data_IF_153713395753
#
_entry.id   IF_153713395753
#
_cell.length_a   1.000
_cell.length_b   1.000
_cell.length_c   1.000
_cell.angle_alpha   90.00
_cell.angle_beta   90.00
_cell.angle_gamma   90.00
#
_symmetry.space_group_name_H-M   'P 1'
#
loop_
_entity.id
_entity.type
_entity.pdbx_description
1 polymer ?
#
# COMPACT_ATOMS: atom_id res chain seq x y z
N UNK A 1 28.65 6.03 -8.36
CA UNK A 1 29.13 5.01 -7.42
C UNK A 1 27.52 4.21 -7.42
N UNK A 2 27.29 3.20 -7.61
CA UNK A 2 26.52 2.61 -7.84
C UNK A 2 25.89 1.62 -6.62
N UNK A 3 25.12 2.53 -5.46
CA UNK A 3 25.16 1.47 -4.49
C UNK A 3 23.61 0.46 -5.29
N UNK A 4 23.91 -1.04 -5.11
CA UNK A 4 22.64 -2.14 -5.40
C UNK A 4 22.06 -1.55 -4.49
N UNK A 5 20.74 -1.22 -4.41
CA UNK A 5 19.59 -1.20 -3.59
C UNK A 5 19.70 -2.83 -3.22
N UNK A 6 20.00 -2.93 -2.40
CA UNK A 6 19.78 -4.93 -1.65
C UNK A 6 18.35 -4.70 -1.18
N UNK A 7 17.49 -5.83 -2.13
CA UNK A 7 15.82 -6.47 -1.76
C UNK A 7 16.43 -6.73 -0.56
N UNK A 8 15.36 -5.71 0.66
CA UNK A 8 15.19 -6.45 1.75
C UNK A 8 13.49 -6.73 1.88
N UNK A 9 13.43 -7.40 2.08
CA UNK A 9 12.22 -8.23 2.41
C UNK A 9 11.21 -8.10 3.66
N UNK A 10 12.33 -7.56 4.95
CA UNK A 10 12.13 -7.46 6.03
C UNK A 10 11.30 -6.07 6.44
N UNK A 11 11.82 -4.85 5.72
CA UNK A 11 11.12 -3.86 4.91
C UNK A 11 9.91 -3.72 4.92
N UNK A 12 9.27 -4.47 4.17
CA UNK A 12 7.77 -4.29 3.41
C UNK A 12 6.84 -5.11 4.58
N UNK A 13 7.05 -6.09 5.61
CA UNK A 13 6.20 -6.10 6.89
C UNK A 13 6.26 -4.74 7.83
N UNK A 14 7.26 -4.06 7.74
CA UNK A 14 7.31 -2.44 8.60
C UNK A 14 6.15 -1.79 7.97
N UNK A 15 6.76 -1.53 6.71
CA UNK A 15 5.79 -0.30 5.57
C UNK A 15 4.58 -1.33 5.97
N UNK A 16 4.29 -2.21 5.82
CA UNK A 16 2.62 -2.73 5.43
C UNK A 16 2.17 -2.06 6.91
N UNK A 17 2.94 -2.67 7.99
CA UNK A 17 2.23 -2.11 9.47
C UNK A 17 2.24 -1.01 9.58
N UNK A 18 3.14 0.04 9.23
CA UNK A 18 2.93 1.30 9.30
C UNK A 18 1.87 2.18 8.27
N UNK A 19 1.71 1.19 7.19
CA UNK A 19 0.40 1.92 6.25
C UNK A 19 -0.62 1.54 7.21
N UNK A 20 -1.08 0.02 7.41
CA UNK A 20 -2.41 -0.03 8.61
C UNK A 20 -2.41 1.22 9.48
N UNK A 21 -1.38 1.32 9.69
CA UNK A 21 -1.70 2.58 11.35
C UNK A 21 -1.83 3.54 10.62
N UNK A 22 -1.71 4.39 9.48
CA UNK A 22 -1.45 5.62 8.88
C UNK A 22 -3.15 5.62 8.37
N UNK A 23 -3.48 4.75 7.75
CA UNK A 23 -5.14 3.84 7.53
C UNK A 23 -5.97 4.31 8.19
N UNK A 24 -5.65 3.72 9.61
CA UNK A 24 -6.52 3.99 10.98
C UNK A 24 -6.36 5.27 11.84
N UNK A 25 -5.15 5.88 11.48
CA UNK A 25 -5.22 7.37 12.49
C UNK A 25 -5.42 7.92 11.51
N UNK A 26 -5.89 8.19 10.20
CA UNK A 26 -6.08 9.48 9.24
C UNK A 26 -7.97 9.03 8.46
N UNK A 27 -8.20 7.86 9.24
CA UNK A 27 -10.04 7.73 8.80
C UNK A 27 -10.27 7.34 7.21
N UNK A 28 -8.90 6.89 7.08
CA UNK A 28 -9.00 6.79 4.98
C UNK A 28 -9.85 6.43 4.77
N UNK A 29 -10.95 4.91 5.04
CA UNK A 29 -11.86 4.28 4.81
C UNK A 29 -13.28 5.04 4.81
N UNK A 30 -12.99 6.40 5.99
CA UNK A 30 -14.14 7.68 5.77
C UNK A 30 -14.16 8.19 4.63
N UNK A 31 -12.49 8.51 4.83
CA UNK A 31 -12.27 9.96 3.49
C UNK A 31 -12.79 9.25 2.08
N UNK A 32 -12.84 7.89 1.72
CA UNK A 32 -12.85 6.98 0.58
C UNK A 32 -14.60 7.05 0.55
N UNK A 33 -15.14 6.74 1.09
CA UNK A 33 -16.41 6.96 1.16
C UNK A 33 -17.08 7.93 1.04
N UNK A 34 -16.88 8.93 1.80
CA UNK A 34 -16.95 10.58 1.41
C UNK A 34 -16.66 11.01 0.43
N UNK A 35 -16.06 10.95 -0.38
CA UNK A 35 -15.17 11.02 -1.99
C UNK A 35 -15.71 9.79 -2.95
N UNK A 36 -17.26 9.55 -2.06
CA UNK A 36 -17.31 8.20 -3.12
C UNK A 36 -16.80 7.61 -3.57
N UNK A 37 -15.65 7.11 -3.45
CA UNK A 37 -15.09 5.86 -3.62
C UNK A 37 -15.09 4.93 -2.53
N UNK A 38 -16.45 3.74 -2.57
CA UNK A 38 -16.86 2.93 -2.55
C UNK A 38 -17.20 1.82 -3.64
N UNK A 39 -17.06 0.72 -3.17
CA UNK A 39 -17.41 0.13 -4.44
C UNK A 39 -18.98 -1.22 -3.54
N UNK A 40 -19.62 -2.09 -4.18
CA UNK A 40 -20.72 -2.76 -3.58
C UNK A 40 -20.21 -3.90 -3.86
N UNK A 41 -19.43 -4.42 -4.67
CA UNK A 41 -18.98 -5.35 -5.33
C UNK A 41 -17.23 -5.83 -5.31
N UNK A 42 -16.89 -6.76 -5.59
CA UNK A 42 -15.40 -6.89 -5.40
C UNK A 42 -14.34 -6.53 -4.70
N UNK A 43 -13.23 -6.11 -5.20
CA UNK A 43 -12.37 -5.78 -4.32
C UNK A 43 -12.55 -4.76 -3.26
N UNK A 44 -12.65 -4.23 -2.23
CA UNK A 44 -12.40 -3.43 -1.38
C UNK A 44 -11.98 -2.41 -1.47
N UNK A 45 -12.02 -1.11 -1.72
CA UNK A 45 -11.08 0.09 -2.14
C UNK A 45 -10.29 0.65 -1.21
N UNK A 46 -9.98 0.06 -0.04
CA UNK A 46 -9.15 -0.01 1.11
C UNK A 46 -7.84 -0.31 0.93
N UNK A 47 -8.10 -2.13 0.13
CA UNK A 47 -7.09 -2.54 -0.30
C UNK A 47 -6.37 -2.29 -1.10
N UNK A 48 -6.91 -1.71 -2.38
CA UNK A 48 -6.66 -0.73 -3.63
C UNK A 48 -5.54 0.08 -2.86
N UNK A 49 -6.39 0.75 -2.21
CA UNK A 49 -5.26 1.65 -1.51
C UNK A 49 -3.81 1.79 -0.59
N UNK A 50 -4.67 1.35 0.01
CA UNK A 50 -3.26 -0.32 0.76
C UNK A 50 -2.13 -0.64 -0.67
N UNK A 51 -2.60 -1.70 -0.90
CA UNK A 51 -1.27 -1.79 -2.19
C UNK A 51 -0.84 -0.86 -2.87
N UNK A 52 -1.32 0.29 -3.21
CA UNK A 52 -0.79 1.45 -4.19
C UNK A 52 0.12 1.94 -3.08
N UNK A 53 -0.36 2.28 -1.53
CA UNK A 53 0.46 2.95 -0.82
C UNK A 53 1.65 2.12 -0.37
N UNK A 54 1.91 0.68 -0.79
CA UNK A 54 2.61 0.00 -0.86
C UNK A 54 4.16 -0.58 -1.28
N UNK A 55 3.39 -0.44 -2.40
CA UNK A 55 4.55 0.00 -4.21
C UNK A 55 5.11 1.41 -3.85
N UNK A 56 4.49 1.96 -3.23
CA UNK A 56 5.24 3.84 -3.64
C UNK A 56 6.34 3.20 -2.57
N UNK A 57 5.94 2.89 -1.30
CA UNK A 57 6.98 3.01 0.02
C UNK A 57 7.39 1.97 0.26
N UNK A 58 7.65 0.83 -0.59
CA UNK A 58 8.56 0.33 -1.42
C UNK A 58 9.41 0.12 -2.25
N UNK A 59 8.95 1.04 -3.26
CA UNK A 59 9.53 1.50 -4.25
C UNK A 59 9.28 0.21 -5.63
N UNK A 60 8.36 -0.13 -5.23
CA UNK A 60 7.76 -1.52 -6.41
C UNK A 60 7.50 -0.69 -7.14
N UNK A 61 7.04 -1.06 -8.39
CA UNK A 61 5.94 -1.55 -9.29
C UNK A 61 4.89 -2.77 -9.14
N UNK A 62 3.66 -2.71 -10.06
CA UNK A 62 2.91 -4.38 -9.38
C UNK A 62 3.67 -5.11 -10.16
N UNK A 63 4.15 -4.85 -11.08
CA UNK A 63 5.28 -6.06 -11.81
C UNK A 63 6.29 -6.86 -11.25
N UNK A 64 7.03 -6.07 -10.67
CA UNK A 64 8.25 -6.08 -9.43
C UNK A 64 7.22 -7.03 -8.71
N UNK A 65 6.56 -6.59 -7.75
CA UNK A 65 5.30 -7.19 -6.54
C UNK A 65 5.09 -8.66 -6.96
N UNK A 66 4.59 -8.96 -8.10
CA UNK A 66 4.40 -10.39 -8.44
C UNK A 66 4.99 -11.36 -8.96
N UNK A 67 6.17 -10.87 -9.25
CA UNK A 67 7.02 -11.45 -9.61
C UNK A 67 8.46 -11.92 -8.24
N UNK A 68 8.23 -11.45 -7.24
CA UNK A 68 9.26 -11.57 -6.47
C UNK A 68 8.57 -11.61 -5.43
#
# INVERSE_FOLDING_TARGET
MNKSITQANQNDKQISKSIKKFFKRFHISSALKASNAYKKKGIPVIEIFQYLFLLIFSNRSMYMSLIT
#
